data_IF_463714091620
#
_entry.id   IF_463714091620
#
_cell.length_a   1.000
_cell.length_b   1.000
_cell.length_c   1.000
_cell.angle_alpha   90.00
_cell.angle_beta   90.00
_cell.angle_gamma   90.00
#
_symmetry.space_group_name_H-M   'P 1'
#
loop_
_entity.id
_entity.type
_entity.pdbx_description
1 polymer ?
#
# COMPACT_ATOMS: atom_id res chain seq x y z
N UNK A 1 11.69 -6.43 0.31
CA UNK A 1 9.88 -5.88 0.23
C UNK A 1 9.42 -7.07 1.37
N UNK A 2 8.45 -6.75 2.55
CA UNK A 2 8.04 -7.32 3.78
C UNK A 2 6.86 -8.43 3.32
N UNK A 3 7.10 -9.26 2.50
CA UNK A 3 6.00 -10.39 2.03
C UNK A 3 5.07 -11.34 3.23
N UNK A 4 3.79 -11.27 3.65
CA UNK A 4 3.32 -12.59 3.84
C UNK A 4 3.44 -13.81 3.42
N UNK A 5 3.33 -14.69 4.64
CA UNK A 5 3.50 -15.90 4.54
C UNK A 5 2.32 -16.22 3.20
N UNK A 6 1.74 -16.05 3.12
CA UNK A 6 0.56 -16.16 1.86
C UNK A 6 0.93 -15.43 0.34
N UNK A 7 1.54 -14.86 0.66
CA UNK A 7 2.41 -14.29 -0.60
C UNK A 7 3.93 -14.24 -1.40
N UNK A 8 4.43 -15.05 -0.87
CA UNK A 8 5.64 -15.67 -0.73
C UNK A 8 5.44 -16.71 -2.42
N UNK A 9 4.57 -17.13 -3.19
CA UNK A 9 4.37 -17.47 -4.13
C UNK A 9 4.89 -16.09 -5.56
N UNK A 10 4.13 -15.02 -5.00
CA UNK A 10 4.12 -13.81 -5.45
C UNK A 10 5.60 -13.54 -5.45
N UNK A 11 6.48 -13.33 -4.52
CA UNK A 11 7.32 -12.58 -3.52
C UNK A 11 8.71 -13.52 -4.85
N UNK A 12 8.57 -15.18 -5.15
CA UNK A 12 9.43 -15.94 -5.88
C UNK A 12 9.62 -15.28 -7.57
N UNK A 13 7.66 -14.98 -7.69
CA UNK A 13 7.85 -14.68 -9.14
C UNK A 13 8.35 -13.33 -9.47
N UNK A 14 7.91 -12.71 -8.32
CA UNK A 14 8.90 -11.24 -8.68
C UNK A 14 10.17 -11.16 -8.17
N UNK A 15 10.77 -11.86 -7.45
CA UNK A 15 12.21 -12.77 -7.75
C UNK A 15 12.84 -12.59 -9.09
N UNK A 16 12.01 -13.82 -9.29
CA UNK A 16 12.47 -14.43 -10.79
C UNK A 16 12.42 -13.23 -11.83
N UNK A 17 11.54 -12.45 -12.01
CA UNK A 17 11.40 -11.01 -12.80
C UNK A 17 12.19 -10.10 -12.62
N UNK A 18 12.69 -9.77 -11.62
CA UNK A 18 14.02 -8.98 -11.63
C UNK A 18 14.75 -9.46 -12.03
N UNK A 19 15.29 -10.62 -11.95
CA UNK A 19 16.86 -11.39 -12.08
C UNK A 19 16.73 -11.61 -13.31
N UNK A 20 15.50 -11.78 -14.66
CA UNK A 20 15.36 -11.64 -15.77
C UNK A 20 15.99 -10.47 -16.15
N UNK A 21 15.27 -9.19 -15.69
CA UNK A 21 15.51 -8.01 -16.08
C UNK A 21 16.92 -7.60 -15.85
N UNK A 22 17.62 -8.26 -15.11
CA UNK A 22 19.11 -7.79 -15.16
C UNK A 22 19.68 -8.39 -16.08
N UNK A 23 19.51 -9.75 -16.47
CA UNK A 23 20.08 -10.45 -17.74
C UNK A 23 19.92 -9.64 -19.26
N UNK A 24 18.86 -8.83 -19.11
CA UNK A 24 18.00 -8.19 -20.62
C UNK A 24 18.99 -7.17 -20.84
N UNK A 25 20.63 -7.29 -20.72
CA UNK A 25 21.43 -6.29 -21.43
C UNK A 25 21.89 -6.90 -22.71
N UNK A 26 21.35 -8.23 -22.93
CA UNK A 26 21.62 -8.77 -24.93
C UNK A 26 20.22 -8.47 -25.16
N UNK A 27 20.10 -8.03 -26.44
CA UNK A 27 18.55 -7.97 -27.04
C UNK A 27 18.07 -9.18 -27.54
N UNK A 28 18.09 -9.95 -26.41
CA UNK A 28 17.42 -11.14 -27.38
C UNK A 28 15.45 -10.98 -26.55
N UNK A 29 15.02 -10.97 -28.04
CA UNK A 29 13.76 -10.84 -28.22
C UNK A 29 12.62 -12.01 -26.86
N UNK A 30 13.35 -13.18 -26.86
CA UNK A 30 13.17 -14.18 -26.42
C UNK A 30 12.50 -14.10 -24.73
N UNK A 31 13.51 -13.53 -24.20
CA UNK A 31 14.00 -12.73 -22.64
C UNK A 31 12.71 -11.55 -22.19
N UNK A 32 12.19 -11.01 -23.19
CA UNK A 32 11.12 -9.97 -22.64
C UNK A 32 9.82 -10.79 -23.05
N UNK A 33 9.78 -11.88 -24.14
CA UNK A 33 8.43 -12.83 -24.03
C UNK A 33 8.30 -13.15 -22.61
N UNK A 34 9.34 -13.85 -22.03
CA UNK A 34 9.40 -14.79 -21.34
C UNK A 34 8.80 -14.01 -19.32
N UNK A 35 9.80 -12.44 -19.86
CA UNK A 35 9.11 -11.66 -18.53
C UNK A 35 7.57 -11.40 -18.86
N UNK A 36 7.39 -10.94 -20.07
CA UNK A 36 5.44 -10.75 -20.09
C UNK A 36 5.03 -11.90 -19.36
N UNK A 37 5.14 -12.98 -20.02
CA UNK A 37 4.56 -14.00 -19.76
C UNK A 37 4.61 -14.30 -17.75
N UNK A 38 5.83 -14.32 -17.19
CA UNK A 38 5.60 -14.66 -15.34
C UNK A 38 4.90 -12.94 -14.93
N UNK A 39 5.31 -12.01 -16.11
CA UNK A 39 4.21 -10.81 -15.03
C UNK A 39 2.79 -10.74 -15.14
N UNK A 40 2.42 -11.72 -16.25
CA UNK A 40 1.05 -12.44 -16.45
C UNK A 40 0.45 -13.15 -15.28
N UNK A 41 1.34 -14.61 -15.18
CA UNK A 41 0.96 -14.98 -14.14
C UNK A 41 1.16 -14.57 -12.54
N UNK A 42 2.27 -13.65 -12.46
CA UNK A 42 2.16 -12.90 -11.12
C UNK A 42 1.15 -12.26 -10.66
N UNK A 43 0.61 -11.45 -12.32
CA UNK A 43 -1.04 -11.28 -11.62
C UNK A 43 -2.21 -11.96 -11.50
N UNK A 44 -2.14 -13.42 -12.32
CA UNK A 44 -3.05 -13.79 -12.16
C UNK A 44 -2.98 -14.63 -11.23
N UNK A 45 -2.30 -14.38 -10.14
CA UNK A 45 -1.83 -15.20 -9.14
C UNK A 45 -2.41 -14.40 -7.71
N UNK A 46 -1.82 -13.38 -7.83
CA UNK A 46 -2.31 -11.93 -7.02
C UNK A 46 -3.69 -11.91 -6.67
N UNK A 47 -4.38 -11.99 -7.95
CA UNK A 47 -5.73 -12.11 -8.17
C UNK A 47 -6.39 -12.89 -7.29
N UNK A 48 -6.27 -14.38 -7.78
CA UNK A 48 -6.51 -15.38 -7.12
C UNK A 48 -6.24 -15.51 -5.73
N UNK A 49 -5.18 -15.06 -5.43
CA UNK A 49 -4.86 -15.50 -4.34
C UNK A 49 -5.92 -13.95 -2.95
N UNK A 50 -5.71 -13.01 -3.48
CA UNK A 50 -6.82 -11.89 -2.50
C UNK A 50 -8.23 -12.19 -2.82
N UNK A 51 -8.69 -12.77 -4.08
CA UNK A 51 -10.02 -12.73 -3.93
C UNK A 51 -10.25 -13.92 -3.32
N UNK A 52 -9.73 -15.23 -2.56
CA UNK A 52 -10.21 -16.29 -1.81
C UNK A 52 -9.16 -16.45 -0.56
N UNK A 53 -9.03 -14.72 0.30
CA UNK A 53 -8.53 -14.81 1.79
C UNK A 53 -9.17 -15.12 2.48
N UNK A 54 -8.13 -16.33 3.59
CA UNK A 54 -9.19 -16.72 5.04
C UNK A 54 -8.58 -15.25 5.78
N UNK A 55 -9.94 -15.39 6.83
CA UNK A 55 -10.29 -14.42 7.96
C UNK A 55 -8.73 -14.21 8.67
N UNK A 56 -7.88 -14.98 8.73
CA UNK A 56 -7.03 -14.64 9.51
C UNK A 56 -6.13 -13.65 8.24
N UNK A 57 -5.69 -14.19 7.56
CA UNK A 57 -4.98 -13.72 6.51
C UNK A 57 -5.34 -11.81 6.04
N UNK A 58 -7.07 -12.16 6.24
CA UNK A 58 -7.52 -10.45 6.20
C UNK A 58 -6.52 -9.68 7.34
N UNK A 59 -6.53 -10.33 8.64
CA UNK A 59 -6.09 -9.82 9.82
C UNK A 59 -4.87 -9.10 9.89
N UNK A 60 -4.01 -10.25 9.16
CA UNK A 60 -2.78 -9.89 8.26
C UNK A 60 -2.22 -8.61 7.82
N UNK A 61 -2.97 -8.60 6.92
CA UNK A 61 -3.33 -7.34 5.48
C UNK A 61 -3.27 -6.00 6.68
N UNK A 62 -4.58 -6.29 6.84
CA UNK A 62 -5.55 -5.05 7.97
C UNK A 62 -3.79 -4.04 9.10
N UNK A 63 -2.77 -5.38 9.83
CA UNK A 63 -1.38 -4.80 10.46
C UNK A 63 -0.93 -4.82 9.44
N UNK A 64 -0.29 -4.86 7.98
CA UNK A 64 0.71 -4.36 7.23
C UNK A 64 1.41 -3.76 7.83
N UNK A 65 2.82 -3.21 7.80
CA UNK A 65 3.40 -2.27 8.08
C UNK A 65 3.66 -1.45 6.85
N UNK A 66 3.35 -1.69 5.91
CA UNK A 66 3.10 -0.44 4.79
C UNK A 66 1.88 -0.06 4.64
N UNK A 67 1.13 -0.68 5.25
CA UNK A 67 -0.70 -0.57 4.88
C UNK A 67 -1.05 1.28 5.24
N UNK A 68 -1.11 2.11 4.42
CA UNK A 68 -1.63 3.07 4.04
C UNK A 68 -2.24 3.95 5.67
N UNK A 69 -1.41 5.22 6.33
CA UNK A 69 -2.44 5.47 7.26
C UNK A 69 -3.04 6.59 7.20
N UNK A 70 -3.84 7.41 7.89
CA UNK A 70 -4.71 8.66 7.82
C UNK A 70 -4.57 9.79 7.15
N UNK A 71 -2.79 9.89 7.63
CA UNK A 71 -1.61 11.32 6.98
C UNK A 71 -1.73 10.86 5.40
N UNK A 72 -1.20 9.51 4.82
CA UNK A 72 -1.37 8.94 3.35
C UNK A 72 -2.51 8.81 3.02
N UNK A 73 -3.59 9.37 3.32
CA UNK A 73 -5.03 9.53 2.61
C UNK A 73 -5.32 10.72 2.96
N UNK A 74 -4.95 11.22 3.58
CA UNK A 74 -5.64 12.96 3.56
C UNK A 74 -4.51 13.79 2.40
N UNK A 75 -3.30 13.13 2.15
CA UNK A 75 -2.65 13.78 1.33
C UNK A 75 -3.14 13.80 -0.14
N UNK A 76 -3.42 12.87 -0.66
CA UNK A 76 -3.94 12.25 -1.46
C UNK A 76 -5.30 12.36 -1.94
N UNK A 77 -6.10 12.55 -1.28
CA UNK A 77 -7.88 12.92 -1.44
C UNK A 77 -8.13 14.11 -1.13
N UNK A 78 -7.45 15.15 -0.09
CA UNK A 78 -7.64 16.08 0.39
C UNK A 78 -7.10 17.28 -0.37
N UNK A 79 -7.26 18.88 -0.56
CA UNK A 79 -6.79 19.92 -0.39
C UNK A 79 -6.50 20.53 0.77
N UNK A 80 -5.58 21.79 0.71
CA UNK A 80 -5.77 23.06 1.94
C UNK A 80 -5.57 22.02 3.31
N UNK A 81 -5.29 20.79 3.41
CA UNK A 81 -5.65 20.44 5.27
C UNK A 81 -4.54 21.21 5.74
N UNK A 82 -5.60 21.69 6.54
CA UNK A 82 -4.37 22.21 7.70
C UNK A 82 -4.54 21.92 9.25
N UNK A 83 -3.93 21.27 9.68
CA UNK A 83 -3.86 20.10 10.78
C UNK A 83 -4.16 21.34 12.41
N UNK A 84 -5.17 20.65 13.12
CA UNK A 84 -5.74 21.06 14.11
C UNK A 84 -4.92 20.22 15.48
N UNK A 85 -4.37 21.31 16.39
CA UNK A 85 -3.37 20.19 17.17
C UNK A 85 -4.06 20.80 18.63
N UNK A 86 -3.97 20.23 19.79
CA UNK A 86 -4.71 20.47 20.96
C UNK A 86 -5.69 20.40 21.13
N UNK A 87 -6.03 19.32 22.65
CA UNK A 87 -7.28 19.27 23.65
C UNK A 87 -7.78 20.42 24.19
N UNK A 88 -7.04 21.33 24.17
CA UNK A 88 -7.45 22.56 25.22
C UNK A 88 -7.48 22.31 26.78
N UNK A 89 -6.50 21.02 26.80
CA UNK A 89 -6.96 20.68 28.50
C UNK A 89 -5.95 20.42 28.82
N UNK A 90 -5.01 18.98 28.27
CA UNK A 90 -3.84 18.83 29.35
C UNK A 90 -2.66 18.98 27.94
N UNK A 91 -2.68 17.78 26.75
CA UNK A 91 -1.72 18.16 25.77
C UNK A 91 -2.15 17.74 24.19
N UNK A 92 -1.25 17.36 23.72
CA UNK A 92 -1.85 16.89 21.70
C UNK A 92 -1.73 15.38 22.06
N UNK A 93 -2.52 14.73 21.60
CA UNK A 93 -2.16 12.91 21.52
C UNK A 93 -2.01 12.84 19.65
N UNK A 94 -0.70 12.66 19.38
CA UNK A 94 -0.38 12.37 18.55
C UNK A 94 -0.66 10.56 17.70
N UNK A 95 -1.87 10.34 18.55
CA UNK A 95 -2.14 9.13 17.77
C UNK A 95 -3.83 9.61 17.39
N UNK A 96 -3.88 10.88 17.25
CA UNK A 96 -5.07 11.68 16.77
C UNK A 96 -4.81 12.70 15.66
N UNK A 97 -4.69 12.53 14.26
CA UNK A 97 -4.70 13.56 13.19
C UNK A 97 -6.62 13.86 13.31
N UNK A 98 -6.24 15.56 13.63
CA UNK A 98 -8.04 16.52 13.20
C UNK A 98 -7.13 17.81 12.69
N UNK A 99 -8.33 17.82 11.57
CA UNK A 99 -8.01 19.12 10.94
C UNK A 99 -9.13 19.69 10.09
N UNK A 100 -9.20 21.02 8.99
CA UNK A 100 -10.04 21.26 8.00
C UNK A 100 -9.37 21.35 6.73
N UNK A 101 -10.04 20.51 5.81
CA UNK A 101 -9.48 20.50 4.24
C UNK A 101 -10.67 20.57 3.49
N UNK A 102 -10.25 20.51 2.26
CA UNK A 102 -11.45 20.28 1.03
C UNK A 102 -11.16 19.19 0.38
N UNK A 103 -12.24 18.72 0.21
CA UNK A 103 -13.00 17.49 -0.63
C UNK A 103 -13.75 18.14 -1.65
N UNK A 104 -13.60 17.92 -3.14
CA UNK A 104 -14.14 18.39 -4.16
C UNK A 104 -14.69 19.41 -3.70
N UNK A 105 -13.74 20.56 -3.46
CA UNK A 105 -14.48 22.48 -3.17
C UNK A 105 -15.47 22.37 -2.14
N UNK A 106 -15.57 21.49 -1.15
CA UNK A 106 -16.24 21.71 -0.05
C UNK A 106 -15.29 21.26 0.99
N UNK A 107 -15.52 22.61 2.09
CA UNK A 107 -14.74 22.41 3.05
C UNK A 107 -15.36 21.08 3.79
N UNK A 108 -14.62 20.47 4.56
CA UNK A 108 -15.11 19.00 5.20
C UNK A 108 -13.79 19.36 6.74
N UNK A 109 -14.58 19.14 7.98
CA UNK A 109 -13.76 18.29 8.69
C UNK A 109 -13.21 16.98 9.08
N UNK A 110 -11.81 16.72 9.04
CA UNK A 110 -10.88 15.22 8.96
C UNK A 110 -11.06 15.10 10.53
N UNK A 111 -11.10 13.45 10.71
CA UNK A 111 -10.53 13.14 11.52
C UNK A 111 -10.08 11.82 11.50
N UNK A 112 -8.97 10.97 11.84
CA UNK A 112 -8.49 10.10 12.06
C UNK A 112 -7.79 9.51 12.84
N UNK A 113 -7.75 7.91 13.24
CA UNK A 113 -6.58 7.44 13.91
C UNK A 113 -4.96 8.16 13.53
N UNK A 114 -3.67 8.45 13.42
CA UNK A 114 -2.24 8.26 13.08
C UNK A 114 -1.74 7.02 13.86
N UNK A 115 -1.46 5.87 13.25
CA UNK A 115 -0.43 5.06 13.88
C UNK A 115 1.01 5.74 13.45
N UNK A 116 1.90 5.50 14.71
CA UNK A 116 3.15 5.23 14.64
C UNK A 116 4.09 4.72 13.31
N UNK A 117 5.22 5.68 12.86
CA UNK A 117 6.04 5.10 11.55
C UNK A 117 7.01 4.38 12.29
#
# INVERSE_FOLDING_TARGET
MNFLDFEQPIAELEAKIEELRFVENNQDTSVSKEILALKKRSQDLTESIFSSLTPWQISQISRHPKRPYTKDYIERIFVDFEELHGERYFADDPAIIAGIGRLVNQSVAIIGHQKGR
#
